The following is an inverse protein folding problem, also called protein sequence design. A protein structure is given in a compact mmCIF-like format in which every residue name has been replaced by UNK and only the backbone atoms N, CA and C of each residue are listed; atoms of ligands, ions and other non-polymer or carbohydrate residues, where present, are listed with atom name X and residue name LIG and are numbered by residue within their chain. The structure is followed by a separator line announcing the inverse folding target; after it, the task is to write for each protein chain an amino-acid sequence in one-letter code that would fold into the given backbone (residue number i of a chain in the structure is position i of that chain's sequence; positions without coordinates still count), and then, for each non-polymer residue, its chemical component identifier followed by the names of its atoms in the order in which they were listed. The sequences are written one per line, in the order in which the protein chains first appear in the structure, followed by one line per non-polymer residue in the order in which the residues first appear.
data_IF_667483746659
#
_entry.id   IF_667483746659
#
_cell.length_a   1.000
_cell.length_b   1.000
_cell.length_c   1.000
_cell.angle_alpha   90.00
_cell.angle_beta   90.00
_cell.angle_gamma   90.00
#
_symmetry.space_group_name_H-M   'P 1'
#
loop_
_entity.id
_entity.type
_entity.pdbx_description
1 polymer ?
#
# COMPACT_ATOMS: atom_id res chain seq x y z
N UNK A 1 -1.86 -4.02 9.90
CA UNK A 1 -1.51 -3.65 8.36
C UNK A 1 -1.81 -4.73 7.69
N UNK A 2 -1.55 -4.69 6.56
CA UNK A 2 -2.05 -6.24 5.43
C UNK A 2 -0.92 -6.27 4.45
N UNK A 3 -0.90 -7.83 4.37
CA UNK A 3 0.06 -7.91 3.57
C UNK A 3 -0.55 -8.98 2.30
N UNK A 4 0.10 -8.81 0.84
CA UNK A 4 -0.73 -10.21 -0.01
C UNK A 4 0.31 -9.56 -1.32
N UNK A 5 0.29 -10.95 -1.95
CA UNK A 5 0.94 -11.62 -3.13
C UNK A 5 0.36 -10.69 -4.49
N UNK A 6 -0.30 -10.30 -4.71
CA UNK A 6 -0.83 -9.20 -5.51
C UNK A 6 -0.25 -8.01 -6.22
N UNK A 7 -1.08 -7.31 -7.43
CA UNK A 7 -1.03 -5.80 -7.83
C UNK A 7 -1.31 -5.13 -6.73
N UNK A 8 -1.62 -3.78 -6.79
CA UNK A 8 -2.49 -2.91 -5.63
C UNK A 8 -2.52 -1.77 -7.01
N UNK A 9 -4.10 -2.45 -7.56
CA UNK A 9 -5.16 -1.68 -8.09
C UNK A 9 -5.95 -0.86 -7.75
N UNK A 10 -6.41 0.28 -7.94
CA UNK A 10 -7.59 0.92 -7.40
C UNK A 10 -8.84 -0.05 -6.60
N UNK A 11 -9.86 -0.61 -7.10
CA UNK A 11 -10.37 -1.67 -6.49
C UNK A 11 -9.85 -1.95 -5.52
N UNK A 12 -8.64 -3.17 -5.51
CA UNK A 12 -8.37 -3.73 -4.10
C UNK A 12 -7.96 -2.26 -3.02
N UNK A 13 -7.54 -1.18 -3.31
CA UNK A 13 -7.30 -0.04 -2.44
C UNK A 13 -8.19 0.54 -2.04
N UNK A 14 -9.36 0.74 -2.41
CA UNK A 14 -11.02 1.03 -1.75
C UNK A 14 -11.34 0.41 -1.00
N UNK A 15 -11.04 -1.43 -1.28
CA UNK A 15 -11.86 -2.61 -0.33
C UNK A 15 -10.61 -1.94 1.29
N UNK A 16 -9.38 -1.75 1.39
CA UNK A 16 -8.46 -1.77 2.11
C UNK A 16 -8.95 -0.42 2.93
N UNK A 17 -9.05 0.48 2.29
CA UNK A 17 -9.69 1.81 2.93
C UNK A 17 -10.92 1.91 3.71
N UNK A 18 -12.29 1.17 3.27
CA UNK A 18 -13.13 1.17 3.65
C UNK A 18 -12.81 0.27 4.39
N UNK A 19 -12.53 -0.83 4.77
CA UNK A 19 -12.31 -1.76 5.93
C UNK A 19 -11.58 -0.75 7.05
N UNK A 20 -10.85 0.10 6.62
CA UNK A 20 -10.17 1.42 7.93
C UNK A 20 -8.95 0.91 7.93
N UNK A 21 -8.57 0.12 7.16
CA UNK A 21 -6.60 -0.64 6.96
C UNK A 21 -5.96 0.46 7.01
N UNK A 22 -5.00 1.17 7.61
CA UNK A 22 -4.09 2.56 7.31
C UNK A 22 -2.85 1.97 6.68
N UNK A 23 -2.77 0.58 6.64
CA UNK A 23 -1.27 0.26 5.83
C UNK A 23 -0.98 -0.82 5.18
N UNK A 24 -0.94 -1.10 4.09
CA UNK A 24 -0.70 -2.08 2.76
C UNK A 24 0.39 -2.19 2.42
N UNK A 25 1.11 -3.42 2.20
CA UNK A 25 2.18 -3.89 1.71
C UNK A 25 1.96 -5.47 0.70
N UNK A 26 2.93 -5.03 -0.32
CA UNK A 26 3.07 -5.97 -1.58
C UNK A 26 4.69 -6.46 -2.07
N UNK A 27 4.92 -7.45 -2.42
CA UNK A 27 5.75 -8.10 -3.13
C UNK A 27 5.81 -7.56 -4.57
N UNK A 28 4.49 -7.55 -5.11
CA UNK A 28 4.35 -6.72 -6.50
C UNK A 28 4.69 -5.47 -6.46
N UNK A 29 4.52 -4.98 -7.96
CA UNK A 29 4.82 -3.51 -7.91
C UNK A 29 3.11 -2.69 -7.80
N UNK A 30 3.03 -1.53 -7.25
CA UNK A 30 2.11 -0.79 -7.49
C UNK A 30 1.64 -0.31 -8.90
N UNK A 31 0.24 0.22 -8.63
CA UNK A 31 -0.07 0.73 -10.35
C UNK A 31 -0.90 2.25 -9.56
N UNK A 32 -0.62 2.70 -11.37
CA UNK A 32 -0.63 4.63 -10.84
C UNK A 32 -2.25 4.50 -10.31
N UNK A 33 -3.23 3.80 -10.63
CA UNK A 33 -4.74 3.91 -10.16
C UNK A 33 -4.93 3.92 -8.54
N UNK A 34 -4.10 2.57 -8.12
CA UNK A 34 -3.84 2.16 -6.96
C UNK A 34 -3.48 3.19 -5.90
N UNK A 35 -1.78 4.24 -6.30
CA UNK A 35 -1.10 5.01 -5.80
C UNK A 35 -2.68 6.51 -5.60
N UNK A 36 -2.93 6.65 -6.98
CA UNK A 36 -4.03 7.51 -6.27
C UNK A 36 -4.99 7.62 -5.68
N UNK A 37 -5.61 6.67 -5.46
CA UNK A 37 -6.42 5.59 -4.02
C UNK A 37 -5.66 6.15 -3.08
N UNK A 38 -4.47 5.42 -2.61
CA UNK A 38 -3.78 5.14 -1.53
C UNK A 38 -3.39 6.97 -0.91
N UNK A 39 -3.29 8.05 -1.88
CA UNK A 39 -2.91 9.38 -1.66
C UNK A 39 -3.87 9.39 -1.14
N UNK A 40 -5.42 10.06 -1.38
CA UNK A 40 -6.67 10.48 -1.41
C UNK A 40 -7.26 9.90 -0.26
N UNK A 41 -6.67 8.35 0.25
CA UNK A 41 -7.44 7.58 1.60
C UNK A 41 -6.87 7.60 2.20
N UNK A 42 -5.30 8.38 2.29
CA UNK A 42 -4.72 8.47 3.43
C UNK A 42 -3.79 7.00 3.58
N UNK A 43 -3.56 6.11 2.92
CA UNK A 43 -2.95 4.79 3.46
C UNK A 43 -1.83 4.86 3.15
N UNK A 44 -0.43 3.97 4.14
CA UNK A 44 0.21 3.86 3.61
C UNK A 44 0.87 2.31 2.78
N UNK A 45 1.09 2.96 1.44
CA UNK A 45 1.77 2.08 0.55
C UNK A 45 2.65 1.63 0.00
N UNK A 46 2.92 0.29 0.48
CA UNK A 46 4.39 -0.26 0.27
C UNK A 46 4.63 -1.17 -0.49
N UNK A 47 5.03 -1.27 -1.66
CA UNK A 47 5.42 -2.25 -3.06
C UNK A 47 7.08 -2.76 -2.75
N UNK A 48 7.47 -3.69 -3.67
CA UNK A 48 8.61 -4.50 -3.65
C UNK A 48 9.41 -4.55 -2.36
N UNK A 49 8.30 -5.31 -1.71
CA UNK A 49 8.51 -5.74 -0.29
C UNK A 49 9.36 -7.49 -0.54
N UNK A 50 10.88 -7.31 -0.38
CA UNK A 50 11.75 -8.49 -0.26
C UNK A 50 12.79 -8.66 0.73
N UNK A 51 12.95 -9.63 1.60
CA UNK A 51 13.77 -9.54 2.68
C UNK A 51 13.64 -8.43 3.55
N UNK A 52 14.77 -7.78 3.75
CA UNK A 52 15.04 -6.03 4.92
C UNK A 52 14.33 -5.32 4.11
N UNK A 53 13.89 -5.57 2.60
CA UNK A 53 13.89 -3.95 1.75
C UNK A 53 12.21 -3.65 1.32
N UNK A 54 12.40 -2.49 1.00
CA UNK A 54 11.17 -2.33 0.35
C UNK A 54 10.77 -0.42 0.64
N UNK A 55 9.63 -0.27 -0.68
CA UNK A 55 9.76 0.59 -1.12
C UNK A 55 8.26 1.48 -0.25
N UNK A 56 8.30 2.31 0.04
CA UNK A 56 7.08 3.17 0.68
C UNK A 56 6.83 4.01 -0.64
N UNK A 57 5.22 4.32 -0.75
CA UNK A 57 5.01 5.26 -1.70
C UNK A 57 4.02 6.22 -1.51
N UNK A 58 3.29 5.72 -0.11
CA UNK A 58 2.23 6.91 0.31
C UNK A 58 2.52 7.26 1.79
N UNK A 59 2.47 8.06 2.24
CA UNK A 59 2.21 8.61 3.84
C UNK A 59 3.19 7.75 4.71
N UNK A 60 4.82 7.79 4.38
CA UNK A 60 5.95 7.26 5.67
C UNK A 60 5.88 7.30 6.74
N UNK A 61 5.00 8.16 7.56
CA UNK A 61 5.18 8.64 8.89
C UNK A 61 4.52 7.90 9.45
N UNK A 62 3.22 6.87 8.91
CA UNK A 62 3.13 5.43 10.12
C UNK A 62 4.63 4.09 10.01
N UNK A 63 5.47 4.71 9.67
CA UNK A 63 6.32 3.76 9.23
C UNK A 63 8.12 4.31 10.33
N UNK A 64 8.19 3.38 11.34
CA UNK A 64 9.25 3.98 12.25
C UNK A 64 10.57 2.30 11.76
N UNK A 65 12.13 3.30 11.19
CA UNK A 65 13.13 2.11 10.88
C UNK A 65 13.54 1.71 12.40
#
# INVERSE_FOLDING_TARGET
FIVYSGRMPADMLIKVARVGIPIIASNAAPTYSGYKVAVDAGLTMIGFVRDERFNIYTHPERIKI
#
